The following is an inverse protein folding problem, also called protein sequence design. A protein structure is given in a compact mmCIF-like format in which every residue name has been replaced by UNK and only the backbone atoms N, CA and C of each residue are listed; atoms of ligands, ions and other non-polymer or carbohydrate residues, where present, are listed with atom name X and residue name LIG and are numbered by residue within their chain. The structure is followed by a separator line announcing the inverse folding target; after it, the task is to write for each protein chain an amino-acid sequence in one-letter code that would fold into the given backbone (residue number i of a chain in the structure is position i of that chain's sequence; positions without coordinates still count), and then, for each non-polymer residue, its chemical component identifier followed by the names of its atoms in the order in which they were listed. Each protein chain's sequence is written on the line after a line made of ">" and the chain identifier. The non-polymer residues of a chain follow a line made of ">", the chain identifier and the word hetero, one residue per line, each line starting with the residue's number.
data_IF_582959083673
#
_entry.id   IF_582959083673
#
_cell.length_a   1.000
_cell.length_b   1.000
_cell.length_c   1.000
_cell.angle_alpha   90.00
_cell.angle_beta   90.00
_cell.angle_gamma   90.00
#
_symmetry.space_group_name_H-M   'P 1'
#
loop_
_entity.id
_entity.type
_entity.pdbx_description
1 polymer ?
#
# COMPACT_ATOMS: atom_id res chain seq x y z
N UNK A 1 -33.36 7.14 4.49
CA UNK A 1 -32.32 7.60 3.70
C UNK A 1 -31.09 7.70 5.55
N UNK A 2 -30.31 7.06 5.52
CA UNK A 2 -29.44 7.31 6.49
C UNK A 2 -29.02 8.67 6.78
N UNK A 3 -29.06 9.42 7.54
CA UNK A 3 -28.70 10.91 7.72
C UNK A 3 -26.82 10.84 8.69
N UNK A 4 -26.59 11.57 8.28
CA UNK A 4 -25.04 11.49 8.91
C UNK A 4 -24.60 13.07 9.42
N UNK A 5 -24.15 13.22 10.99
CA UNK A 5 -23.57 14.45 11.05
C UNK A 5 -22.84 14.80 10.45
N UNK A 6 -22.72 15.71 10.16
CA UNK A 6 -21.43 16.47 9.87
C UNK A 6 -21.19 17.03 10.83
N UNK A 7 -18.92 17.02 11.28
CA UNK A 7 -18.50 17.26 12.22
C UNK A 7 -18.15 18.68 12.29
N UNK A 8 -17.90 19.36 13.07
CA UNK A 8 -17.60 21.02 12.98
C UNK A 8 -15.75 21.17 13.17
N UNK A 9 -15.32 19.91 12.59
CA UNK A 9 -13.41 20.00 12.63
C UNK A 9 -13.70 20.20 10.65
N UNK A 10 -12.61 21.15 10.97
CA UNK A 10 -12.03 21.23 9.07
C UNK A 10 -10.62 20.87 8.61
N UNK A 11 -10.80 20.02 7.67
CA UNK A 11 -9.80 18.96 7.36
C UNK A 11 -8.42 19.92 6.54
N UNK A 12 -7.96 20.18 6.70
CA UNK A 12 -6.94 20.99 5.80
C UNK A 12 -5.95 20.25 4.98
N UNK A 13 -6.65 19.58 3.73
CA UNK A 13 -5.85 18.60 2.90
C UNK A 13 -4.05 18.79 2.70
N UNK A 14 -3.44 20.11 2.37
CA UNK A 14 -2.57 20.65 2.00
C UNK A 14 -1.24 19.79 3.20
N UNK A 15 -1.65 20.06 4.33
CA UNK A 15 -0.85 19.74 5.48
C UNK A 15 -1.59 18.60 6.14
N UNK A 16 -2.17 17.87 5.63
CA UNK A 16 -3.08 17.18 6.10
C UNK A 16 -3.74 17.10 7.55
N UNK A 17 -3.65 18.35 8.13
CA UNK A 17 -4.08 18.24 9.67
C UNK A 17 -5.93 18.65 9.87
N UNK A 18 -5.98 19.05 11.11
CA UNK A 18 -7.38 19.52 11.53
C UNK A 18 -7.65 19.82 11.96
N UNK A 19 -8.60 21.07 12.03
CA UNK A 19 -8.72 22.22 13.29
C UNK A 19 -10.42 21.93 13.58
N UNK A 20 -10.46 22.68 14.93
CA UNK A 20 -11.61 22.96 15.42
C UNK A 20 -11.79 24.23 16.37
N UNK A 21 -11.64 25.02 15.24
CA UNK A 21 -12.00 26.58 15.00
C UNK A 21 -10.48 26.96 15.10
N UNK A 22 -9.82 27.64 16.35
CA UNK A 22 -8.31 27.64 15.98
C UNK A 22 -7.24 26.50 16.42
N UNK A 23 -7.88 25.42 17.10
CA UNK A 23 -7.00 24.42 17.81
C UNK A 23 -6.99 23.14 16.77
N UNK A 24 -5.96 22.82 16.64
CA UNK A 24 -5.30 21.91 15.99
C UNK A 24 -5.66 20.62 16.71
N UNK A 25 -6.42 19.64 16.04
CA UNK A 25 -6.64 18.04 16.74
C UNK A 25 -5.79 17.48 16.06
N UNK A 26 -5.29 16.15 16.79
CA UNK A 26 -4.06 14.81 16.51
C UNK A 26 -4.93 14.22 15.57
N UNK A 27 -4.27 13.78 14.59
CA UNK A 27 -4.79 12.59 13.43
C UNK A 27 -4.49 11.27 14.25
N UNK A 28 -5.62 10.34 13.81
CA UNK A 28 -5.80 8.83 14.51
C UNK A 28 -4.94 8.30 14.19
N UNK A 29 -4.33 8.22 12.46
CA UNK A 29 -2.98 7.60 12.46
C UNK A 29 -1.40 7.67 12.90
N UNK A 30 -1.33 9.20 12.98
CA UNK A 30 -0.18 9.48 13.95
C UNK A 30 0.06 9.31 15.24
N UNK A 31 -1.58 8.95 15.89
CA UNK A 31 -1.76 8.37 17.37
C UNK A 31 -1.17 7.02 17.51
N UNK A 32 -1.36 5.91 16.05
CA UNK A 32 -2.09 4.44 16.40
C UNK A 32 0.11 4.38 16.25
N UNK A 33 0.49 5.52 14.86
CA UNK A 33 1.75 4.93 14.64
C UNK A 33 2.62 5.21 15.79
N UNK A 34 2.15 6.46 16.59
CA UNK A 34 3.56 6.74 18.11
C UNK A 34 3.15 5.72 18.98
N UNK A 35 1.94 5.41 19.52
CA UNK A 35 1.64 4.66 20.48
C UNK A 35 1.74 2.86 20.78
N UNK A 36 1.90 2.19 19.18
CA UNK A 36 1.51 1.14 18.89
C UNK A 36 2.49 0.50 18.04
N UNK A 37 3.29 1.35 16.87
CA UNK A 37 4.19 0.89 16.08
C UNK A 37 5.07 1.87 15.86
N UNK A 38 6.01 2.81 16.59
CA UNK A 38 6.84 3.21 16.85
C UNK A 38 8.06 3.54 15.76
N UNK A 39 8.29 2.12 15.28
CA UNK A 39 9.30 2.01 14.64
C UNK A 39 8.99 1.28 13.26
N UNK A 40 7.94 1.83 13.21
CA UNK A 40 7.57 0.94 12.09
C UNK A 40 7.81 1.55 10.36
N UNK A 41 8.38 2.74 10.63
CA UNK A 41 8.60 3.45 9.24
C UNK A 41 10.20 4.01 9.50
N UNK A 42 10.82 3.39 10.78
CA UNK A 42 12.19 4.12 11.40
C UNK A 42 13.52 4.09 10.48
N UNK A 43 13.40 2.98 9.56
CA UNK A 43 14.48 2.56 8.44
C UNK A 43 13.77 3.13 7.18
N UNK A 44 13.33 3.72 6.57
CA UNK A 44 12.40 4.21 5.53
C UNK A 44 12.77 5.53 5.15
N UNK A 45 13.83 5.55 3.89
CA UNK A 45 14.06 7.02 3.20
C UNK A 45 12.50 7.78 3.10
N UNK A 46 12.40 9.10 3.38
CA UNK A 46 11.37 9.78 2.97
C UNK A 46 11.03 9.97 1.86
N UNK A 47 11.50 9.83 0.84
CA UNK A 47 11.02 9.69 -0.40
C UNK A 47 10.31 8.36 -0.66
N UNK A 48 10.88 7.39 -0.45
CA UNK A 48 10.09 6.01 -0.51
C UNK A 48 8.71 6.18 0.05
N UNK A 49 8.72 6.93 1.66
CA UNK A 49 6.95 7.27 2.09
C UNK A 49 6.61 8.10 1.26
N UNK A 50 6.85 8.99 0.88
CA UNK A 50 6.25 10.10 0.28
C UNK A 50 5.87 9.81 -1.14
N UNK A 51 6.52 8.73 -1.98
CA UNK A 51 6.14 8.12 -3.40
C UNK A 51 4.74 7.13 -3.07
N UNK A 52 4.77 6.37 -2.18
CA UNK A 52 3.77 5.59 -1.52
C UNK A 52 2.45 6.32 -1.05
N UNK A 53 2.74 7.56 -0.32
CA UNK A 53 2.14 8.24 0.38
C UNK A 53 0.91 8.87 -0.80
N UNK A 54 1.29 9.41 -2.18
CA UNK A 54 1.20 10.23 -3.23
C UNK A 54 0.39 9.15 -4.34
N UNK A 55 0.78 7.81 -4.66
CA UNK A 55 -0.08 6.72 -4.85
C UNK A 55 -0.92 6.52 -4.50
N UNK A 56 -1.22 6.39 -3.10
CA UNK A 56 -2.32 6.14 -1.88
C UNK A 56 -3.26 7.07 -2.59
N UNK A 57 -3.06 8.60 -2.11
CA UNK A 57 -3.65 9.12 -2.24
C UNK A 57 -4.80 9.75 -3.66
N UNK A 58 -4.06 9.21 -4.46
CA UNK A 58 -4.08 9.66 -6.11
C UNK A 58 -5.07 8.02 -6.31
N UNK A 59 -5.34 7.29 -5.60
CA UNK A 59 -6.20 6.28 -5.67
C UNK A 59 -7.42 6.32 -4.90
N UNK A 60 -7.40 6.65 -3.71
CA UNK A 60 -8.08 7.20 -2.47
C UNK A 60 -8.91 8.18 -3.39
N UNK A 61 -8.56 9.23 -3.86
CA UNK A 61 -9.21 10.29 -4.82
C UNK A 61 -10.13 9.83 -6.21
N UNK A 62 -9.33 8.37 -6.62
CA UNK A 62 -10.26 8.01 -8.15
C UNK A 62 -11.40 7.02 -7.34
N UNK A 63 -11.39 6.46 -6.03
CA UNK A 63 -12.57 5.55 -5.89
C UNK A 63 -13.54 6.76 -5.08
N UNK A 64 -13.47 7.78 -4.64
CA UNK A 64 -14.11 8.44 -4.18
C UNK A 64 -15.03 9.00 -5.03
N UNK A 65 -14.28 9.47 -6.08
CA UNK A 65 -14.61 10.24 -7.58
C UNK A 65 -15.66 9.18 -7.98
N UNK A 66 -15.51 8.27 -8.04
CA UNK A 66 -16.16 7.27 -8.68
C UNK A 66 -17.84 6.90 -7.61
N UNK A 67 -17.53 6.75 -6.56
CA UNK A 67 -18.60 6.63 -5.60
C UNK A 67 -19.63 8.49 -5.60
N UNK A 68 -19.14 9.61 -5.96
CA UNK A 68 -19.46 11.05 -5.43
C UNK A 68 -20.23 11.09 -6.87
N UNK A 69 -19.45 10.38 -7.85
CA UNK A 69 -20.70 10.83 -9.66
C UNK A 69 -21.03 9.67 -10.50
N UNK A 70 -20.72 8.67 -9.21
CA UNK A 70 -21.08 7.79 -10.26
C UNK A 70 -20.17 7.31 -12.17
N UNK A 71 -19.48 8.13 -12.01
CA UNK A 71 -18.58 8.16 -13.09
C UNK A 71 -17.89 6.77 -13.76
N UNK A 72 -17.54 5.98 -14.63
CA UNK A 72 -16.66 5.23 -15.04
C UNK A 72 -15.29 4.99 -14.35
N UNK A 73 -14.97 4.30 -13.55
CA UNK A 73 -13.30 4.55 -13.13
C UNK A 73 -12.72 4.62 -14.14
N UNK A 74 -11.52 5.32 -13.86
CA UNK A 74 -10.70 6.02 -15.15
C UNK A 74 -8.95 4.76 -14.52
N UNK A 75 -9.04 4.41 -13.72
CA UNK A 75 -8.20 3.02 -13.04
C UNK A 75 -8.65 1.86 -13.29
N UNK A 76 -7.23 0.84 -12.96
CA UNK A 76 -8.40 -0.74 -12.63
C UNK A 76 -8.29 -0.50 -11.01
N UNK A 77 -7.72 -0.08 -10.34
CA UNK A 77 -7.55 -0.08 -8.70
C UNK A 77 -9.66 0.34 -8.42
N UNK A 78 -9.83 1.76 -9.58
CA UNK A 78 -11.08 2.29 -9.02
C UNK A 78 -11.76 1.64 -9.39
N UNK A 79 -12.18 0.79 -10.27
CA UNK A 79 -12.62 -0.40 -10.89
C UNK A 79 -12.73 -1.72 -10.01
N UNK A 80 -11.74 -1.72 -9.63
CA UNK A 80 -11.82 -3.05 -8.45
C UNK A 80 -12.41 -2.45 -6.89
N UNK A 81 -12.54 -1.57 -6.77
CA UNK A 81 -13.01 -0.82 -5.69
C UNK A 81 -14.36 -0.88 -5.79
N UNK A 82 -14.86 -0.47 -6.85
CA UNK A 82 -16.39 -0.12 -7.38
C UNK A 82 -16.91 -2.21 -7.16
N UNK A 83 -15.78 -2.53 -8.09
CA UNK A 83 -16.42 -4.34 -8.09
C UNK A 83 -16.60 -4.74 -6.66
N UNK A 84 -15.35 -5.08 -5.99
CA UNK A 84 -15.65 -5.41 -4.85
C UNK A 84 -16.54 -5.30 -3.98
N UNK A 85 -16.79 -3.38 -3.65
CA UNK A 85 -18.14 -2.80 -2.93
C UNK A 85 -19.39 -3.34 -3.50
N UNK A 86 -19.69 -3.12 -4.52
CA UNK A 86 -21.04 -3.70 -5.12
C UNK A 86 -21.18 -5.36 -4.98
N UNK A 87 -20.23 -5.72 -5.23
CA UNK A 87 -20.14 -7.16 -5.30
C UNK A 87 -21.06 -7.99 -3.43
N UNK A 88 -20.18 -7.28 -2.75
CA UNK A 88 -20.52 -7.53 -1.43
C UNK A 88 -21.88 -6.45 -0.91
N UNK A 89 -22.58 -6.20 -1.89
CA UNK A 89 -23.76 -5.76 -1.53
C UNK A 89 -24.07 -4.06 -1.05
N UNK A 90 -22.55 -3.28 -0.53
CA UNK A 90 -22.58 -1.95 0.10
C UNK A 90 -23.04 -1.32 -1.12
N UNK A 91 -23.73 0.01 -0.79
CA UNK A 91 -24.15 1.38 -1.12
C UNK A 91 -23.28 2.20 -0.92
N UNK A 92 -22.05 3.40 -0.98
CA UNK A 92 -21.34 4.60 -0.85
C UNK A 92 -22.45 4.71 0.29
N UNK A 93 -22.35 5.49 1.48
CA UNK A 93 -23.34 6.59 2.11
C UNK A 93 -22.43 8.13 1.88
N UNK A 94 -20.84 7.97 2.81
CA UNK A 94 -20.08 8.96 2.29
C UNK A 94 -18.24 8.63 2.19
N UNK A 95 -17.72 9.52 1.31
CA UNK A 95 -16.61 9.29 1.74
C UNK A 95 -15.81 10.21 1.82
N UNK A 96 -14.88 9.92 2.78
CA UNK A 96 -13.60 11.04 3.46
C UNK A 96 -14.13 11.51 4.75
N UNK A 97 -15.38 10.52 5.30
CA UNK A 97 -16.19 11.65 6.64
C UNK A 97 -15.43 11.76 7.39
N UNK A 98 -15.60 12.90 7.88
CA UNK A 98 -14.46 13.62 9.11
C UNK A 98 -15.50 13.12 10.26
N UNK A 99 -14.59 12.53 11.29
CA UNK A 99 -15.10 12.05 12.57
C UNK A 99 -13.92 13.09 13.46
N UNK A 100 -14.88 13.22 14.58
CA UNK A 100 -14.23 13.33 15.93
C UNK A 100 -14.32 13.40 17.33
N UNK A 101 -13.91 13.85 18.14
CA UNK A 101 -14.15 13.53 19.62
C UNK A 101 -14.68 15.16 20.27
N UNK A 102 -14.61 15.68 19.27
CA UNK A 102 -14.47 17.11 19.55
C UNK A 102 -13.31 17.55 20.52
N UNK A 103 -12.41 17.57 21.04
CA UNK A 103 -11.57 17.85 21.86
C UNK A 103 -10.17 17.45 21.44
N UNK A 104 -9.93 16.60 20.89
CA UNK A 104 -8.59 16.06 21.07
C UNK A 104 -8.02 15.55 19.86
N UNK A 105 -8.92 14.44 19.01
CA UNK A 105 -8.86 13.71 17.68
C UNK A 105 -9.65 13.54 16.68
N UNK A 106 -8.88 13.70 15.50
CA UNK A 106 -10.27 13.61 14.10
C UNK A 106 -9.54 13.01 13.46
N UNK A 107 -10.04 12.52 12.41
CA UNK A 107 -9.95 12.17 11.15
C UNK A 107 -11.03 12.00 10.33
N UNK A 108 -10.22 11.08 8.82
CA UNK A 108 -11.52 11.24 7.84
C UNK A 108 -11.56 9.56 7.73
N UNK A 109 -12.85 9.48 7.85
CA UNK A 109 -13.01 7.82 7.20
C UNK A 109 -12.85 7.27 5.39
N UNK A 110 -12.06 7.10 4.99
CA UNK A 110 -12.22 6.65 3.35
C UNK A 110 -13.73 6.42 3.01
N UNK A 111 -14.63 5.39 3.70
CA UNK A 111 -15.50 4.87 3.12
C UNK A 111 -16.31 4.77 4.22
N UNK A 112 -17.59 5.05 4.45
CA UNK A 112 -19.07 4.93 5.10
C UNK A 112 -19.92 4.10 4.20
N UNK A 113 -20.70 2.83 3.87
CA UNK A 113 -21.16 2.07 3.60
C UNK A 113 -22.42 1.65 4.34
N UNK A 114 -23.15 1.50 3.15
CA UNK A 114 -24.55 1.28 4.01
C UNK A 114 -25.15 -0.06 3.07
N UNK A 115 -25.54 -1.48 3.62
CA UNK A 115 -26.60 -2.31 3.38
C UNK A 115 -27.72 -2.63 4.30
N UNK A 116 -28.71 -2.73 4.17
CA UNK A 116 -29.89 -2.86 4.56
C UNK A 116 -29.89 -2.06 5.82
N UNK A 117 -29.81 -0.82 6.00
CA UNK A 117 -29.78 0.04 6.78
C UNK A 117 -28.64 -0.12 8.21
N UNK A 118 -27.80 -1.44 8.12
CA UNK A 118 -26.46 -1.28 8.91
C UNK A 118 -25.37 -0.68 8.20
N UNK A 119 -24.50 -0.06 9.05
CA UNK A 119 -23.19 1.01 8.11
C UNK A 119 -22.23 0.16 8.59
N UNK A 120 -21.25 0.07 7.27
CA UNK A 120 -20.41 -0.49 7.54
C UNK A 120 -18.61 0.45 7.60
N UNK A 121 -17.86 0.36 7.80
CA UNK A 121 -16.68 0.86 7.40
C UNK A 121 -15.68 0.66 7.09
N UNK A 122 -15.05 0.92 5.81
CA UNK A 122 -14.09 0.79 5.39
C UNK A 122 -12.84 1.56 5.13
N UNK A 123 -11.47 1.00 4.84
CA UNK A 123 -10.15 1.76 4.80
C UNK A 123 -9.85 1.49 3.40
N UNK A 124 -9.04 2.62 2.55
CA UNK A 124 -8.70 1.63 1.60
C UNK A 124 -7.03 1.52 1.68
N UNK A 125 -6.41 0.16 0.97
CA UNK A 125 -5.25 0.32 1.60
C UNK A 125 -4.24 -0.34 0.28
N UNK A 126 -3.21 0.53 -0.68
CA UNK A 126 -2.54 0.19 -1.94
C UNK A 126 -1.24 -0.51 -1.10
N UNK A 127 -1.06 -1.01 0.05
CA UNK A 127 0.30 -1.47 0.26
C UNK A 127 0.37 -3.07 -0.30
N UNK A 128 1.38 -3.58 -0.15
CA UNK A 128 1.43 -4.65 -0.85
C UNK A 128 1.01 -5.61 0.09
N UNK A 129 0.75 -6.01 1.31
CA UNK A 129 -0.04 -6.51 2.47
C UNK A 129 -0.98 -5.28 3.41
N UNK A 130 -2.12 -5.97 3.79
CA UNK A 130 -2.93 -5.67 4.85
C UNK A 130 -1.54 -5.90 6.63
N UNK A 131 -1.52 -5.01 6.45
CA UNK A 131 -1.54 -4.88 8.22
C UNK A 131 -2.81 -4.89 8.86
N UNK A 132 -3.02 -6.49 9.26
CA UNK A 132 -4.83 -5.99 9.90
C UNK A 132 -4.78 -5.56 11.23
N UNK A 133 -3.17 -5.99 11.89
CA UNK A 133 -3.15 -5.28 13.51
C UNK A 133 -3.42 -3.84 13.64
N UNK A 134 -2.83 -3.06 12.38
CA UNK A 134 -2.68 -1.68 12.56
C UNK A 134 -3.86 -1.00 12.14
N UNK A 135 -4.83 -1.54 10.81
CA UNK A 135 -6.03 -1.68 10.03
C UNK A 135 -6.97 -1.76 11.14
N UNK A 136 -7.07 -2.76 12.31
CA UNK A 136 -8.05 -3.01 13.10
C UNK A 136 -7.99 -1.98 14.06
N UNK A 137 -6.95 -1.34 14.82
CA UNK A 137 -7.23 -0.12 15.73
C UNK A 137 -7.23 1.07 14.82
N UNK A 138 -6.85 1.28 13.60
CA UNK A 138 -7.69 2.69 12.67
C UNK A 138 -8.90 2.25 12.63
N UNK A 139 -9.51 1.19 12.17
CA UNK A 139 -10.98 1.39 12.20
C UNK A 139 -11.69 1.10 13.18
N UNK A 140 -11.80 0.47 14.35
CA UNK A 140 -12.36 0.48 15.48
C UNK A 140 -12.06 2.02 16.39
N UNK A 141 -11.19 2.98 16.51
CA UNK A 141 -11.11 4.05 16.18
C UNK A 141 -12.03 4.91 16.09
N UNK A 142 -12.10 5.10 14.33
CA UNK A 142 -13.24 5.58 13.37
C UNK A 142 -14.63 4.87 13.58
N UNK A 143 -14.89 3.71 13.95
CA UNK A 143 -16.23 3.48 14.78
C UNK A 143 -16.78 3.81 16.04
N UNK A 144 -15.80 3.69 17.34
CA UNK A 144 -15.86 4.14 18.04
C UNK A 144 -16.33 6.25 18.03
N UNK A 145 -15.66 6.83 17.27
CA UNK A 145 -15.63 7.82 16.97
C UNK A 145 -17.03 8.41 16.04
N UNK A 146 -17.23 7.34 14.89
CA UNK A 146 -18.63 7.17 14.23
C UNK A 146 -19.68 7.37 15.22
N UNK A 147 -19.77 6.13 15.98
CA UNK A 147 -20.94 5.87 16.54
C UNK A 147 -21.16 7.03 17.88
N UNK A 148 -20.47 7.92 18.64
CA UNK A 148 -20.53 9.07 19.02
C UNK A 148 -20.76 10.25 18.45
N UNK A 149 -20.47 10.29 17.15
CA UNK A 149 -20.45 11.81 16.60
C UNK A 149 -22.32 11.59 15.59
N UNK A 150 -22.32 10.23 15.40
CA UNK A 150 -24.32 9.67 14.86
C UNK A 150 -25.31 9.12 16.12
N UNK A 151 -25.42 9.43 17.53
CA UNK A 151 -26.16 9.16 18.10
C UNK A 151 -27.10 8.12 17.83
N UNK A 152 -27.41 6.95 17.70
CA UNK A 152 -28.28 5.72 17.31
C UNK A 152 -27.72 4.87 16.04
N UNK A 153 -26.95 5.30 15.53
CA UNK A 153 -26.16 4.66 14.67
C UNK A 153 -25.32 3.80 15.40
N UNK A 154 -24.95 2.14 14.43
CA UNK A 154 -23.99 1.30 14.88
C UNK A 154 -23.26 0.54 13.96
N UNK A 155 -22.54 0.70 14.04
CA UNK A 155 -20.89 -0.03 12.81
C UNK A 155 -21.00 -1.30 13.19
N UNK A 156 -21.55 -1.84 12.09
CA UNK A 156 -21.66 -3.68 11.97
C UNK A 156 -20.29 -4.02 11.70
N UNK A 157 -19.50 -4.01 10.75
CA UNK A 157 -18.40 -4.63 9.85
C UNK A 157 -17.59 -3.12 9.93
N UNK A 158 -16.26 -4.06 9.58
CA UNK A 158 -15.17 -2.95 9.45
C UNK A 158 -14.21 -3.97 8.11
N UNK A 159 -13.69 -3.22 6.85
CA UNK A 159 -12.87 -3.87 5.92
C UNK A 159 -11.51 -3.07 6.02
N UNK A 160 -10.88 -3.63 5.05
CA UNK A 160 -9.79 -3.08 4.42
C UNK A 160 -10.00 -3.48 3.11
N UNK A 161 -9.80 -2.44 2.02
CA UNK A 161 -10.38 -2.45 0.73
C UNK A 161 -8.80 -2.44 0.22
N UNK A 162 -8.37 -3.83 -0.40
CA UNK A 162 -6.77 -4.29 -0.64
C UNK A 162 -7.11 -3.52 -2.35
N UNK A 163 -6.22 -3.05 -2.72
CA UNK A 163 -5.83 -2.52 -4.16
C UNK A 163 -4.65 -2.43 -4.68
N UNK A 164 -4.51 -3.06 -5.37
CA UNK A 164 -2.91 -3.32 -6.34
C UNK A 164 -2.74 -3.90 -7.87
N UNK A 165 -3.27 -3.04 -8.64
CA UNK A 165 -3.41 -3.09 -9.91
C UNK A 165 -4.53 -4.19 -10.19
N UNK A 166 -4.04 -5.07 -10.56
CA UNK A 166 -5.13 -6.26 -11.33
C UNK A 166 -6.21 -7.10 -10.03
N UNK A 167 -5.17 -7.15 -9.10
CA UNK A 167 -5.31 -7.42 -7.56
C UNK A 167 -6.26 -6.41 -6.85
N UNK A 168 -7.39 -7.48 -6.40
CA UNK A 168 -8.09 -6.85 -4.97
C UNK A 168 -8.51 -7.68 -3.80
N UNK A 169 -8.90 -7.37 -2.94
CA UNK A 169 -9.64 -8.06 -1.99
C UNK A 169 -10.56 -6.90 -0.75
N UNK A 170 -11.44 -7.49 -0.52
CA UNK A 170 -12.42 -6.64 0.83
C UNK A 170 -11.85 -7.74 1.91
N UNK A 171 -11.10 -7.55 2.70
CA UNK A 171 -10.62 -8.21 3.89
C UNK A 171 -11.30 -7.51 5.05
N UNK A 172 -11.98 -8.71 6.02
CA UNK A 172 -12.75 -8.02 7.26
C UNK A 172 -11.68 -7.98 7.64
N UNK A 173 -12.36 -7.31 9.39
CA UNK A 173 -11.26 -6.78 9.83
C UNK A 173 -12.06 -6.75 11.57
N UNK A 174 -11.48 -7.33 12.58
CA UNK A 174 -12.06 -7.09 13.47
C UNK A 174 -11.97 -5.82 14.34
N UNK A 175 -13.09 -5.89 15.52
CA UNK A 175 -13.35 -4.15 16.16
C UNK A 175 -12.64 -4.86 17.18
N UNK A 176 -11.39 -3.69 17.67
CA UNK A 176 -11.05 -3.76 19.01
C UNK A 176 -12.26 -2.97 20.13
N UNK A 177 -12.03 -4.15 21.58
CA UNK A 177 -13.42 -3.18 22.65
C UNK A 177 -13.25 -1.97 22.40
N UNK A 178 -14.26 -1.07 22.53
CA UNK A 178 -14.18 0.61 23.12
C UNK A 178 -13.33 0.77 23.74
N UNK A 179 -13.45 0.07 25.26
CA UNK A 179 -12.89 0.36 26.48
C UNK A 179 -10.98 0.04 25.72
N UNK A 180 -10.66 -0.53 25.27
CA UNK A 180 -9.12 -0.41 24.93
C UNK A 180 -8.61 0.76 24.03
N UNK A 181 -10.17 1.30 22.97
CA UNK A 181 -9.72 1.80 22.19
C UNK A 181 -9.81 3.82 22.91
N UNK A 182 -10.81 3.34 24.03
CA UNK A 182 -10.85 4.85 24.86
C UNK A 182 -9.45 5.00 25.98
N UNK A 183 -9.08 3.68 26.16
CA UNK A 183 -7.79 3.87 26.65
C UNK A 183 -6.73 3.98 26.31
N UNK A 184 -6.68 3.70 25.12
CA UNK A 184 -5.49 4.40 23.83
C UNK A 184 -5.24 5.60 23.51
N UNK A 185 -6.35 6.38 23.67
CA UNK A 185 -6.64 7.58 22.98
C UNK A 185 -6.45 8.06 24.73
N UNK A 186 -7.18 8.04 25.94
CA UNK A 186 -6.23 8.80 27.07
C UNK A 186 -4.74 8.55 27.45
N UNK A 187 -4.59 7.48 26.76
CA UNK A 187 -2.65 7.68 27.36
C UNK A 187 -1.77 8.67 26.25
N UNK A 188 -2.10 8.22 25.23
CA UNK A 188 -2.28 9.79 24.20
C UNK A 188 -2.06 11.15 24.88
N UNK A 189 -3.84 11.80 25.27
CA UNK A 189 -4.34 13.19 25.77
C UNK A 189 -3.19 12.93 27.25
N UNK A 190 -2.70 11.84 27.79
CA UNK A 190 -1.66 12.60 29.06
C UNK A 190 -0.54 12.16 28.83
N UNK A 191 0.31 12.07 27.51
CA UNK A 191 1.43 11.68 27.39
C UNK A 191 2.12 10.43 27.93
N UNK A 192 1.60 9.41 27.97
CA UNK A 192 1.70 8.15 28.89
C UNK A 192 1.71 7.06 27.51
N UNK A 193 2.78 6.18 27.75
CA UNK A 193 2.88 5.16 26.49
C UNK A 193 1.82 3.60 26.89
N UNK A 194 0.73 3.45 26.00
CA UNK A 194 0.12 2.59 25.65
C UNK A 194 0.82 1.42 26.01
N UNK A 195 0.45 0.23 26.86
CA UNK A 195 0.64 -0.98 27.11
C UNK A 195 -0.23 -2.12 26.89
N UNK A 196 -0.38 -2.42 26.18
CA UNK A 196 -1.48 -4.14 25.91
C UNK A 196 -0.87 -5.09 26.94
N UNK A 197 -2.30 -5.50 27.47
CA UNK A 197 -1.94 -6.91 28.17
C UNK A 197 -1.41 -8.01 27.29
N UNK A 198 -0.87 -8.00 25.93
CA UNK A 198 0.03 -8.91 25.25
C UNK A 198 1.03 -8.32 24.91
N UNK A 199 2.24 -8.40 25.45
CA UNK A 199 3.45 -8.17 25.28
C UNK A 199 3.89 -10.07 25.41
N UNK A 200 4.38 -10.28 24.08
CA UNK A 200 4.79 -11.31 23.59
C UNK A 200 6.17 -11.24 23.54
N UNK A 201 7.39 -11.47 24.24
CA UNK A 201 8.44 -11.24 24.21
C UNK A 201 9.43 -11.48 22.83
N UNK A 202 9.19 -10.59 21.72
CA UNK A 202 10.36 -10.96 20.39
C UNK A 202 11.78 -11.60 20.80
N UNK A 203 12.47 -12.59 20.57
CA UNK A 203 13.55 -12.94 21.02
C UNK A 203 14.23 -13.63 19.38
N UNK A 204 13.77 -12.28 18.38
CA UNK A 204 14.55 -12.94 17.38
C UNK A 204 15.23 -11.44 16.42
N UNK A 205 16.77 -11.32 16.28
CA UNK A 205 17.23 -10.20 15.92
C UNK A 205 16.66 -9.79 14.70
N UNK A 206 15.87 -8.88 14.55
CA UNK A 206 15.29 -8.25 13.81
C UNK A 206 16.06 -6.94 13.34
N UNK A 207 16.74 -7.40 12.08
CA UNK A 207 17.61 -6.77 11.32
C UNK A 207 17.25 -5.14 10.30
N UNK A 208 15.53 -5.55 10.22
CA UNK A 208 14.62 -4.16 9.73
C UNK A 208 13.43 -4.22 10.28
N UNK A 209 12.52 -3.08 10.99
CA UNK A 209 11.35 -3.51 10.87
C UNK A 209 10.44 -4.35 10.02
N UNK A 210 9.14 -4.39 10.48
CA UNK A 210 8.52 -5.47 9.49
C UNK A 210 7.96 -4.52 8.61
N UNK A 211 7.48 -3.52 8.58
CA UNK A 211 7.18 -2.32 7.62
C UNK A 211 7.98 -1.91 6.83
N UNK A 212 9.82 -1.73 7.08
CA UNK A 212 10.84 -1.60 6.19
C UNK A 212 10.98 -2.82 5.28
N UNK A 213 10.49 -4.30 5.86
CA UNK A 213 11.01 -5.39 4.94
C UNK A 213 10.08 -5.11 3.98
N UNK A 214 8.80 -5.17 4.46
CA UNK A 214 7.44 -4.89 3.74
C UNK A 214 7.96 -4.08 2.50
N UNK A 215 8.42 -2.49 2.89
CA UNK A 215 8.64 -1.35 1.78
C UNK A 215 9.23 -2.02 0.65
N UNK A 216 10.55 -2.60 1.34
CA UNK A 216 11.47 -3.36 0.41
C UNK A 216 10.56 -3.74 -0.38
N UNK A 217 9.91 -4.82 -0.21
CA UNK A 217 9.38 -5.81 -0.96
C UNK A 217 8.47 -5.12 -2.24
N UNK A 218 7.87 -3.92 -1.92
CA UNK A 218 7.00 -3.64 -2.70
C UNK A 218 7.43 -2.80 -3.82
N UNK A 219 9.15 -1.57 -3.12
CA UNK A 219 9.67 -1.11 -4.18
C UNK A 219 10.11 -2.29 -5.09
N UNK A 220 10.56 -3.63 -4.62
CA UNK A 220 11.58 -4.74 -5.66
C UNK A 220 10.21 -5.00 -6.47
N UNK A 221 9.17 -5.17 -6.18
CA UNK A 221 7.81 -6.33 -7.33
C UNK A 221 7.78 -4.61 -8.24
N UNK A 222 7.18 -3.34 -7.80
CA UNK A 222 7.25 -1.93 -8.72
C UNK A 222 8.11 -2.32 -9.62
N UNK A 223 9.38 -2.14 -9.23
CA UNK A 223 10.56 -2.75 -9.96
C UNK A 223 10.54 -3.67 -11.14
N UNK A 224 10.08 -4.56 -10.75
CA UNK A 224 9.75 -5.95 -11.36
C UNK A 224 8.39 -5.60 -12.45
N UNK A 225 7.69 -5.36 -11.58
CA UNK A 225 6.73 -5.22 -12.63
C UNK A 225 7.20 -4.05 -13.93
N UNK A 226 7.47 -2.43 -13.30
CA UNK A 226 7.83 -1.80 -14.59
C UNK A 226 9.07 -2.07 -15.65
N UNK A 227 9.82 -3.33 -15.07
CA UNK A 227 10.71 -3.70 -16.08
C UNK A 227 10.20 -4.88 -16.98
N UNK A 228 9.07 -5.95 -16.60
CA UNK A 228 8.24 -6.52 -17.33
C UNK A 228 7.33 -5.69 -18.56
N UNK A 229 6.63 -4.67 -17.66
CA UNK A 229 6.29 -3.92 -18.72
C UNK A 229 7.13 -3.14 -19.98
N UNK A 230 8.48 -2.65 -19.57
CA UNK A 230 9.06 -1.93 -20.22
C UNK A 230 9.25 -3.39 -21.57
N UNK A 231 9.49 -4.23 -20.86
CA UNK A 231 9.96 -5.48 -21.92
C UNK A 231 8.94 -5.67 -23.00
N UNK A 232 7.76 -6.07 -22.44
CA UNK A 232 6.70 -6.11 -23.70
C UNK A 232 6.85 -4.93 -23.89
N UNK A 233 6.88 -3.11 -24.12
CA UNK A 233 6.36 -2.56 -25.22
C UNK A 233 7.87 -2.62 -26.06
N UNK A 234 9.05 -2.71 -25.54
CA UNK A 234 10.31 -2.98 -26.36
C UNK A 234 10.17 -4.14 -27.55
N UNK A 235 9.26 -5.34 -26.99
CA UNK A 235 9.32 -6.24 -28.10
C UNK A 235 8.26 -6.32 -29.02
N UNK A 236 6.90 -5.27 -28.49
CA UNK A 236 6.05 -4.82 -29.57
C UNK A 236 6.55 -3.59 -30.14
N UNK A 237 7.38 -2.84 -29.85
CA UNK A 237 8.13 -1.92 -30.74
C UNK A 237 9.22 -2.65 -31.91
N UNK A 238 9.85 -3.71 -31.30
CA UNK A 238 10.49 -4.61 -32.13
C UNK A 238 9.83 -4.99 -33.39
N UNK A 239 8.84 -5.46 -32.60
CA UNK A 239 7.55 -5.98 -33.98
C UNK A 239 7.48 -5.58 -34.72
N UNK A 240 6.89 -4.41 -33.94
CA UNK A 240 6.32 -3.11 -35.46
C UNK A 240 7.28 -2.81 -36.30
N UNK A 241 8.56 -2.56 -35.82
CA UNK A 241 9.89 -1.88 -36.65
C UNK A 241 10.21 -3.04 -38.13
N UNK A 242 10.32 -4.67 -37.30
CA UNK A 242 10.76 -5.18 -38.68
C UNK A 242 9.83 -5.31 -39.65
N UNK A 243 8.06 -5.52 -38.87
CA UNK A 243 6.83 -5.74 -40.09
C UNK A 243 6.94 -4.62 -41.12
N UNK A 244 7.58 -3.20 -40.30
CA UNK A 244 7.39 -2.00 -41.70
C UNK A 244 8.68 -2.06 -42.11
N UNK A 245 9.44 -3.07 -41.91
CA UNK A 245 10.95 -2.50 -42.14
C UNK A 245 12.23 -1.33 -41.94
N UNK A 246 11.73 -0.88 -41.18
CA UNK A 246 12.28 -0.19 -40.03
C UNK A 246 13.56 -0.09 -39.16
N UNK A 247 14.83 0.45 -39.50
CA UNK A 247 15.83 -0.20 -38.91
C UNK A 247 16.60 1.12 -37.45
N UNK A 248 15.76 2.07 -37.52
CA UNK A 248 16.06 3.52 -37.22
C UNK A 248 14.89 3.91 -37.00
N UNK A 249 14.26 4.29 -35.62
CA UNK A 249 13.14 4.90 -35.52
C UNK A 249 13.53 6.12 -34.48
N UNK A 250 13.08 7.15 -34.63
CA UNK A 250 13.57 8.47 -33.87
C UNK A 250 12.03 9.30 -33.46
N UNK A 251 12.28 8.94 -31.84
CA UNK A 251 10.83 10.04 -31.73
C UNK A 251 10.77 11.59 -30.97
N UNK A 252 12.23 11.59 -31.09
CA UNK A 252 12.56 12.79 -30.47
C UNK A 252 13.57 12.70 -28.84
N UNK A 253 12.80 12.07 -27.99
CA UNK A 253 13.72 11.85 -26.83
C UNK A 253 14.01 10.11 -26.66
N UNK A 254 12.49 9.37 -27.24
CA UNK A 254 13.18 7.99 -27.82
C UNK A 254 13.75 7.63 -29.17
N UNK A 255 14.49 6.95 -29.14
CA UNK A 255 15.21 6.45 -30.21
C UNK A 255 15.25 5.15 -30.16
N UNK A 256 14.98 4.24 -30.96
CA UNK A 256 14.77 3.01 -30.81
C UNK A 256 15.83 2.57 -32.45
N UNK A 257 16.62 1.35 -32.55
CA UNK A 257 17.34 0.80 -33.25
C UNK A 257 17.31 -0.86 -33.04
N UNK A 258 16.98 -1.57 -34.06
CA UNK A 258 16.69 -3.07 -34.57
C UNK A 258 17.63 -3.34 -34.71
N UNK A 259 18.76 -4.52 -34.52
CA UNK A 259 20.09 -4.91 -34.79
C UNK A 259 19.76 -5.85 -35.25
N UNK A 260 19.93 -6.54 -36.78
CA UNK A 260 19.18 -7.59 -37.09
C UNK A 260 20.26 -9.55 -36.49
N UNK A 261 19.24 -10.77 -36.41
CA UNK A 261 19.77 -11.34 -35.45
C UNK A 261 21.23 -12.06 -36.18
N UNK A 262 22.40 -12.36 -35.65
CA UNK A 262 23.68 -12.24 -36.34
C UNK A 262 24.49 -13.53 -35.29
N UNK A 263 24.98 -14.73 -36.22
CA UNK A 263 25.64 -16.01 -35.91
C UNK A 263 27.21 -15.37 -34.61
N UNK A 264 27.14 -15.12 -33.95
CA UNK A 264 28.38 -14.73 -33.46
C UNK A 264 29.05 -16.43 -32.78
N UNK A 265 30.19 -16.04 -32.92
CA UNK A 265 31.01 -17.00 -32.31
C UNK A 265 31.84 -16.98 -30.77
N UNK A 266 31.35 -17.53 -29.43
CA UNK A 266 31.91 -17.54 -28.44
C UNK A 266 32.61 -18.46 -27.87
N UNK A 267 33.28 -18.23 -27.03
CA UNK A 267 34.14 -18.96 -26.73
C UNK A 267 34.15 -19.74 -25.10
N UNK A 268 33.99 -21.23 -25.93
CA UNK A 268 33.72 -22.32 -24.81
C UNK A 268 34.68 -22.38 -23.51
N UNK A 269 34.09 -21.68 -22.35
CA UNK A 269 35.38 -21.44 -21.26
C UNK A 269 35.16 -22.90 -20.47
N UNK A 270 34.15 -23.29 -20.34
CA UNK A 270 33.87 -24.51 -19.76
C UNK A 270 34.64 -25.78 -20.50
N UNK A 271 34.76 -26.22 -21.61
CA UNK A 271 34.79 -26.90 -22.32
C UNK A 271 36.64 -26.71 -22.50
N UNK A 272 36.78 -25.52 -22.68
CA UNK A 272 38.45 -25.06 -22.73
C UNK A 272 39.08 -25.40 -21.38
N UNK A 273 38.37 -25.00 -20.02
CA UNK A 273 39.02 -25.52 -18.91
C UNK A 273 39.45 -26.93 -18.92
N UNK A 274 37.96 -27.86 -19.29
CA UNK A 274 38.10 -29.69 -19.03
C UNK A 274 39.38 -29.86 -20.12
N UNK A 275 39.50 -29.51 -20.87
CA UNK A 275 40.54 -29.87 -22.19
C UNK A 275 41.83 -29.50 -21.51
N UNK A 276 42.01 -28.06 -21.38
CA UNK A 276 43.50 -27.74 -21.32
C UNK A 276 43.21 -26.46 -19.92
N UNK A 277 43.62 -27.66 -18.75
CA UNK A 277 43.03 -27.14 -17.43
C UNK A 277 44.32 -26.27 -17.24
N UNK A 278 45.91 -26.56 -17.73
CA UNK A 278 46.92 -25.63 -16.91
C UNK A 278 47.23 -24.61 -17.79
N UNK A 279 46.56 -24.38 -19.46
CA UNK A 279 46.21 -23.14 -19.88
C UNK A 279 45.70 -22.35 -19.43
N UNK A 280 44.27 -22.68 -19.04
CA UNK A 280 43.20 -22.14 -17.99
C UNK A 280 43.71 -21.29 -17.01
N UNK A 281 44.56 -22.25 -16.38
CA UNK A 281 45.09 -21.55 -14.90
C UNK A 281 45.90 -20.55 -14.79
N UNK A 282 46.73 -20.79 -16.29
CA UNK A 282 48.24 -20.00 -16.17
C UNK A 282 47.25 -18.30 -16.69
N UNK A 283 46.17 -18.21 -17.23
CA UNK A 283 45.71 -16.66 -17.57
C UNK A 283 44.40 -16.36 -17.28
N UNK A 284 44.25 -17.25 -15.71
CA UNK A 284 43.38 -16.55 -14.65
C UNK A 284 43.74 -15.56 -13.86
N UNK A 285 42.99 -14.40 -13.69
CA UNK A 285 43.01 -12.97 -13.40
C UNK A 285 42.15 -12.76 -12.10
N UNK A 286 42.74 -12.52 -11.42
CA UNK A 286 42.35 -12.04 -9.31
C UNK A 286 41.93 -11.23 -9.61
N UNK A 287 40.36 -11.17 -9.54
CA UNK A 287 39.22 -9.68 -9.38
C UNK A 287 39.13 -9.72 -8.29
N UNK A 288 39.64 -8.56 -7.39
CA UNK A 288 38.79 -8.43 -6.60
C UNK A 288 37.25 -7.86 -6.70
N UNK A 289 36.27 -8.76 -6.39
CA UNK A 289 34.92 -8.27 -6.03
C UNK A 289 34.76 -7.22 -4.47
N UNK A 290 33.81 -6.21 -4.51
CA UNK A 290 33.13 -5.99 -3.86
C UNK A 290 31.99 -7.12 -3.08
N UNK A 291 31.96 -6.49 -1.80
CA UNK A 291 30.79 -6.96 -0.98
C UNK A 291 29.95 -6.74 -1.78
N UNK A 292 28.42 -7.53 -2.15
CA UNK A 292 27.60 -7.32 -2.34
C UNK A 292 26.16 -8.09 -1.88
N UNK A 293 25.11 -7.43 -1.92
CA UNK A 293 23.78 -8.35 -1.16
C UNK A 293 22.92 -8.35 -2.06
N UNK A 294 22.60 -9.39 -2.04
CA UNK A 294 21.12 -10.02 -2.91
C UNK A 294 20.30 -10.36 -1.84
N UNK A 295 18.76 -9.71 -2.52
CA UNK A 295 17.85 -9.75 -2.26
C UNK A 295 17.02 -10.48 -3.18
N UNK A 296 16.29 -11.81 -2.50
CA UNK A 296 15.23 -12.46 -3.15
C UNK A 296 13.96 -12.54 -2.34
N UNK A 297 12.65 -11.86 -2.92
CA UNK A 297 11.37 -12.32 -2.40
C UNK A 297 10.70 -13.46 -2.97
N UNK A 298 10.36 -14.48 -1.80
CA UNK A 298 10.15 -15.47 -2.20
C UNK A 298 8.66 -15.30 -2.79
N UNK A 299 8.11 -16.37 -3.64
CA UNK A 299 6.44 -16.39 -3.72
C UNK A 299 6.03 -17.35 -2.26
N UNK A 300 5.18 -16.91 -2.19
CA UNK A 300 3.90 -17.29 -1.05
C UNK A 300 3.26 -18.42 -1.79
N UNK A 301 3.57 -19.53 -1.28
CA UNK A 301 3.20 -20.88 -1.34
C UNK A 301 1.96 -20.93 -1.59
N UNK A 302 0.96 -20.88 -2.84
CA UNK A 302 -0.27 -21.24 -2.65
C UNK A 302 -0.70 -22.45 -1.53
N UNK A 303 -1.13 -22.21 -0.29
CA UNK A 303 -1.79 -23.56 0.20
C UNK A 303 -2.67 -24.45 -0.57
N UNK A 304 -2.18 -25.35 -0.82
CA UNK A 304 -3.31 -26.11 -1.88
C UNK A 304 -4.59 -26.99 -0.67
N UNK A 305 -5.56 -26.10 0.05
CA UNK A 305 -6.60 -26.56 0.45
C UNK A 305 -7.15 -27.60 -0.54
N UNK A 306 -6.74 -28.77 0.05
CA UNK A 306 -7.54 -30.13 -0.01
C UNK A 306 -8.75 -30.17 0.75
#
# INVERSE_FOLDING_TARGET
>A
MIELVKSSVVFNEENHTYFLGEKQLQGITGMISRQLFPDKYKDIPDYILKRAADKGHRIHFQCEFVDSTGFEPESVEAENYLRERVNAGYNALANEYTVSDEEYFASNIDCVWEKEKEISLADIKTTYRIDKESLSWQLSIYAYLFEKQNPGLKVKNLYGVWLRGEKSELIPVDRKPDEEVRRLMECEVKGEKYLSAEIAPANNLQLMTTAAVQMLIDVHEELDFAKEQSEKMKEGLKTAMIENGVNVWDAGRLRASVTPATASKSFDTKAFQADHPELYTKYLKSVEKKASIRITIRKEKEDECE
#
